data_IF_025743035033
#
_entry.id   IF_025743035033
#
_cell.length_a   1.000
_cell.length_b   1.000
_cell.length_c   1.000
_cell.angle_alpha   90.00
_cell.angle_beta   90.00
_cell.angle_gamma   90.00
#
_symmetry.space_group_name_H-M   'P 1'
#
loop_
_entity.id
_entity.type
_entity.pdbx_description
1 polymer ?
#
# COMPACT_ATOMS: atom_id res chain seq x y z
N UNK A 1 -3.93 -4.69 3.11
CA UNK A 1 -2.44 -4.77 2.80
C UNK A 1 -2.15 -4.87 4.43
N UNK A 2 -1.93 -3.62 5.07
CA UNK A 2 -1.48 -3.86 6.58
C UNK A 2 -1.79 -4.86 7.42
N UNK A 3 -3.36 -5.04 7.90
CA UNK A 3 -3.84 -5.65 8.73
C UNK A 3 -3.21 -7.05 7.97
N UNK A 4 -2.52 -7.50 6.73
CA UNK A 4 -2.25 -9.03 6.50
C UNK A 4 -0.83 -9.22 7.55
N UNK A 5 0.00 -8.08 6.78
CA UNK A 5 1.40 -7.46 7.51
C UNK A 5 1.07 -7.93 9.34
N UNK A 6 -0.22 -7.36 9.57
CA UNK A 6 -0.27 -7.46 11.35
C UNK A 6 -0.52 -8.75 11.41
N UNK A 7 -1.11 -9.69 10.68
CA UNK A 7 -1.59 -11.08 10.98
C UNK A 7 -0.60 -12.05 10.92
N UNK A 8 0.25 -11.76 10.09
CA UNK A 8 1.54 -12.37 9.62
C UNK A 8 2.64 -12.08 10.85
N UNK A 9 2.44 -11.60 11.85
CA UNK A 9 3.19 -11.30 12.91
C UNK A 9 4.14 -10.13 12.53
N UNK A 10 4.62 -9.66 11.62
CA UNK A 10 5.29 -8.77 11.26
C UNK A 10 5.57 -7.01 11.84
N UNK A 11 6.63 -7.06 12.34
CA UNK A 11 7.19 -5.47 13.36
C UNK A 11 6.28 -4.53 12.49
N UNK A 12 5.60 -4.08 12.89
CA UNK A 12 5.07 -2.82 11.81
C UNK A 12 5.66 -1.32 12.39
N UNK A 13 6.44 -0.40 11.64
CA UNK A 13 6.37 0.69 12.20
C UNK A 13 5.57 1.93 11.85
N UNK A 14 5.06 1.95 13.25
CA UNK A 14 3.85 2.86 12.57
C UNK A 14 4.00 3.66 14.19
N UNK A 15 3.45 5.20 14.04
CA UNK A 15 3.79 6.30 15.64
C UNK A 15 1.64 6.20 16.23
N UNK A 16 1.28 5.61 15.37
CA UNK A 16 -0.37 5.95 16.04
C UNK A 16 -0.48 7.16 16.19
N UNK A 17 0.06 8.40 15.56
CA UNK A 17 -0.73 9.24 15.24
C UNK A 17 -1.88 9.57 14.44
N UNK A 18 -2.19 8.98 13.84
CA UNK A 18 -3.66 9.04 12.75
C UNK A 18 -4.42 7.69 13.18
N UNK A 19 -5.52 7.52 13.84
CA UNK A 19 -6.21 6.53 14.74
C UNK A 19 -7.03 6.07 14.00
N UNK A 20 -7.47 4.77 14.05
CA UNK A 20 -9.37 4.75 12.90
C UNK A 20 -10.06 5.76 13.12
N UNK A 21 -10.80 5.60 11.62
CA UNK A 21 -11.70 6.59 11.59
C UNK A 21 -13.20 5.58 10.52
N UNK A 22 -14.17 6.20 10.18
CA UNK A 22 -15.45 5.88 9.75
C UNK A 22 -14.81 5.36 8.29
N UNK A 23 -13.30 5.97 7.73
CA UNK A 23 -13.36 5.79 6.32
C UNK A 23 -12.22 4.72 6.08
N UNK A 24 -11.24 4.55 7.16
CA UNK A 24 -10.55 3.31 7.71
C UNK A 24 -11.43 3.22 8.99
N UNK A 25 -11.76 2.06 9.37
CA UNK A 25 -12.03 1.37 10.58
C UNK A 25 -10.99 0.79 11.11
N UNK A 26 -9.99 0.06 9.68
CA UNK A 26 -8.98 -1.10 10.49
C UNK A 26 -7.64 -0.26 10.98
N UNK A 27 -7.76 1.22 10.91
CA UNK A 27 -6.02 1.90 11.14
C UNK A 27 -5.93 2.61 9.62
N UNK A 28 -4.63 3.59 9.79
CA UNK A 28 -3.43 3.65 8.78
C UNK A 28 -2.76 2.83 8.61
N UNK A 29 -2.10 2.78 9.56
CA UNK A 29 -0.55 2.29 9.86
C UNK A 29 0.47 3.00 9.32
N UNK A 30 0.30 4.53 9.98
CA UNK A 30 1.27 5.29 8.82
C UNK A 30 2.25 5.94 9.99
N UNK A 31 3.27 6.22 9.18
CA UNK A 31 4.48 7.02 10.63
C UNK A 31 4.64 8.26 9.79
N UNK A 32 4.73 9.13 10.93
CA UNK A 32 4.81 10.67 10.52
C UNK A 32 5.89 10.65 9.60
N UNK A 33 7.09 10.41 10.26
CA UNK A 33 8.47 10.35 9.81
C UNK A 33 8.70 10.17 7.87
N UNK A 34 7.51 9.24 7.30
CA UNK A 34 7.28 8.80 6.07
C UNK A 34 7.28 10.04 4.97
N UNK A 35 6.00 11.11 6.25
CA UNK A 35 5.77 12.58 5.08
C UNK A 35 7.11 13.48 5.13
N UNK A 36 8.16 12.96 5.39
CA UNK A 36 9.38 14.22 5.12
C UNK A 36 10.72 12.91 4.92
N UNK A 37 10.56 11.62 4.02
CA UNK A 37 11.55 11.39 3.15
C UNK A 37 11.98 12.40 2.44
N UNK A 38 11.25 12.61 1.13
CA UNK A 38 12.11 13.34 0.89
C UNK A 38 12.85 14.69 0.86
N UNK A 39 12.86 14.84 2.14
CA UNK A 39 14.57 15.98 3.13
C UNK A 39 15.02 15.07 3.50
N UNK A 40 14.38 14.29 4.47
CA UNK A 40 15.33 13.25 5.29
C UNK A 40 15.09 11.77 5.48
N UNK A 41 15.96 10.80 4.84
CA UNK A 41 15.43 9.18 5.07
C UNK A 41 16.12 8.51 5.98
N UNK A 42 16.84 8.90 6.67
CA UNK A 42 17.81 8.57 7.79
C UNK A 42 17.36 7.63 8.48
N UNK A 43 15.87 8.02 9.18
CA UNK A 43 15.31 7.40 10.00
C UNK A 43 15.00 5.92 9.40
N UNK A 44 15.21 5.50 7.83
CA UNK A 44 14.60 4.35 7.61
C UNK A 44 15.38 3.36 8.13
N UNK A 45 17.41 3.62 8.63
CA UNK A 45 17.71 2.80 9.21
C UNK A 45 17.86 2.17 10.59
N UNK A 46 17.31 3.20 11.29
CA UNK A 46 16.28 2.66 12.62
C UNK A 46 15.31 1.51 12.63
N UNK A 47 14.73 1.30 11.09
CA UNK A 47 13.70 0.38 10.73
C UNK A 47 13.80 -0.44 9.81
N UNK A 48 15.46 -1.15 10.63
CA UNK A 48 15.76 -2.31 9.75
C UNK A 48 14.60 -3.20 10.15
N UNK A 49 14.66 -4.68 9.45
CA UNK A 49 13.63 -5.48 9.91
C UNK A 49 12.44 -5.14 10.22
N UNK A 50 11.68 -3.65 9.85
CA UNK A 50 10.72 -3.60 10.15
C UNK A 50 9.79 -3.65 8.68
N UNK A 51 8.09 -2.99 8.74
CA UNK A 51 7.34 -3.19 7.79
C UNK A 51 7.58 -1.94 8.15
N UNK A 52 7.02 -0.75 6.96
CA UNK A 52 6.43 -0.12 6.85
C UNK A 52 5.63 0.46 5.67
N UNK A 53 4.70 1.31 5.88
CA UNK A 53 3.91 1.79 4.91
C UNK A 53 4.47 3.04 4.04
N UNK A 54 4.68 2.66 2.62
CA UNK A 54 5.35 4.28 1.63
C UNK A 54 3.93 4.47 0.59
N UNK A 55 3.68 5.43 0.57
CA UNK A 55 2.81 5.81 -0.64
C UNK A 55 3.24 5.80 -2.08
N UNK A 56 3.44 5.46 -2.70
CA UNK A 56 3.59 5.02 -4.47
C UNK A 56 5.10 6.47 -4.76
N UNK A 57 4.58 7.48 -4.16
CA UNK A 57 5.43 8.45 -5.27
C UNK A 57 6.60 9.06 -4.29
N UNK A 58 6.86 8.47 -3.04
CA UNK A 58 7.49 8.35 -2.04
C UNK A 58 8.67 7.56 -2.19
N UNK A 59 8.27 6.01 -2.68
CA UNK A 59 9.32 4.73 -2.84
C UNK A 59 10.67 5.59 -3.61
N UNK A 60 10.85 6.14 -4.20
CA UNK A 60 11.77 6.60 -5.01
C UNK A 60 12.66 7.34 -4.23
N UNK A 61 12.51 8.00 -3.02
CA UNK A 61 13.16 8.35 -1.97
C UNK A 61 13.82 7.58 -0.95
N UNK A 62 13.70 6.38 -0.59
CA UNK A 62 13.98 5.55 0.28
C UNK A 62 15.85 5.26 -0.06
N UNK A 63 16.34 5.18 1.26
CA UNK A 63 17.80 4.89 1.21
C UNK A 63 18.35 3.94 0.32
N UNK A 64 19.00 3.76 -0.49
CA UNK A 64 19.58 2.39 -1.40
C UNK A 64 20.69 1.84 -0.79
N UNK A 65 20.88 2.02 0.43
CA UNK A 65 21.86 1.38 1.47
C UNK A 65 21.48 0.00 2.37
N UNK A 66 20.22 -0.06 2.06
CA UNK A 66 19.49 -0.78 2.60
C UNK A 66 18.80 -2.07 1.55
N UNK A 67 18.52 -3.11 2.10
CA UNK A 67 17.92 -3.77 1.79
C UNK A 67 16.04 -3.96 1.76
N UNK A 68 15.17 -3.95 0.59
CA UNK A 68 14.07 -4.19 0.88
C UNK A 68 13.56 -5.40 -0.13
N UNK A 69 12.64 -5.50 0.22
CA UNK A 69 11.08 -6.68 0.08
C UNK A 69 10.09 -5.47 -0.47
N UNK A 70 9.56 -5.30 -1.25
CA UNK A 70 8.02 -4.49 -1.47
C UNK A 70 7.01 -5.12 -2.08
N UNK A 71 6.04 -4.35 -1.35
CA UNK A 71 4.52 -5.23 -1.12
C UNK A 71 4.01 -3.92 -2.54
N UNK A 72 3.89 -4.09 -3.60
CA UNK A 72 3.24 -2.94 -4.31
C UNK A 72 1.97 -3.56 -4.46
N UNK A 73 0.77 -2.00 -4.04
CA UNK A 73 -0.68 -2.58 -3.84
C UNK A 73 -1.21 -1.86 -5.41
N UNK A 74 -1.54 -2.24 -6.21
CA UNK A 74 -2.01 -1.65 -7.52
C UNK A 74 -3.77 -1.69 -7.12
N UNK A 75 -4.29 -0.52 -7.40
CA UNK A 75 -5.82 0.20 -7.50
C UNK A 75 -6.53 0.15 -8.67
N UNK A 76 -7.53 -0.08 -8.92
CA UNK A 76 -8.15 0.44 -10.36
C UNK A 76 -8.36 1.99 -9.50
N UNK A 77 -7.89 2.94 -10.80
CA UNK A 77 -8.05 4.47 -10.94
C UNK A 77 -8.82 5.04 -9.94
N UNK A 78 -9.88 4.33 -11.35
CA UNK A 78 -11.26 5.37 -11.17
C UNK A 78 -12.06 5.26 -9.60
N UNK A 79 -11.56 3.72 -8.75
CA UNK A 79 -11.91 3.46 -7.61
C UNK A 79 -11.25 4.46 -6.48
N UNK A 80 -10.07 4.52 -6.90
CA UNK A 80 -9.43 5.49 -6.29
C UNK A 80 -9.80 7.13 -6.22
N UNK A 81 -10.24 7.48 -7.51
CA UNK A 81 -10.33 8.80 -7.62
C UNK A 81 -11.67 9.08 -6.58
N UNK A 82 -12.41 8.09 -7.42
CA UNK A 82 -14.43 7.88 -6.66
C UNK A 82 -13.76 7.79 -4.59
N UNK A 83 -12.92 7.21 -4.56
CA UNK A 83 -12.63 7.48 -2.50
C UNK A 83 -12.18 8.84 -2.66
N UNK A 84 -11.20 9.53 -3.11
CA UNK A 84 -11.01 10.90 -2.74
C UNK A 84 -12.12 11.60 -3.19
N UNK A 85 -12.81 11.71 -4.06
CA UNK A 85 -13.98 12.48 -4.29
C UNK A 85 -15.33 12.50 -2.86
N UNK A 86 -15.08 11.66 -2.47
CA UNK A 86 -15.71 11.33 -1.50
C UNK A 86 -15.58 11.91 -0.19
N UNK A 87 -14.26 11.51 0.69
CA UNK A 87 -13.31 12.27 1.25
C UNK A 87 -13.42 13.71 0.92
N UNK A 88 -13.19 14.36 0.22
CA UNK A 88 -12.87 16.24 -0.59
C UNK A 88 -14.21 16.50 -0.09
N UNK A 89 -15.52 16.10 -0.80
CA UNK A 89 -16.97 16.64 -0.74
C UNK A 89 -16.75 17.29 -2.44
N UNK A 90 -15.62 17.34 -3.27
CA UNK A 90 -15.94 18.11 -4.44
C UNK A 90 -15.55 17.25 -5.50
N UNK A 91 -16.97 17.76 -6.57
CA UNK A 91 -17.21 17.54 -7.95
C UNK A 91 -15.89 18.17 -8.60
N UNK A 92 -15.34 17.78 -9.53
CA UNK A 92 -13.81 18.33 -10.19
C UNK A 92 -14.02 17.11 -11.20
N UNK A 93 -14.25 17.45 -12.31
CA UNK A 93 -14.54 16.57 -13.50
C UNK A 93 -12.76 16.42 -14.33
N UNK A 94 -12.76 18.00 -14.64
CA UNK A 94 -11.06 18.59 -14.94
C UNK A 94 -10.21 18.12 -14.31
N UNK A 95 -10.27 18.25 -12.89
CA UNK A 95 -9.34 17.54 -12.34
C UNK A 95 -8.96 16.14 -12.16
N UNK A 96 -10.21 15.47 -12.23
CA UNK A 96 -9.82 14.06 -12.62
C UNK A 96 -8.72 13.53 -13.68
N UNK A 97 -8.40 13.66 -14.34
CA UNK A 97 -7.79 13.52 -15.88
C UNK A 97 -6.42 13.53 -15.63
N UNK A 98 -6.26 15.32 -14.77
CA UNK A 98 -5.39 15.79 -14.43
C UNK A 98 -4.54 14.71 -13.21
N UNK A 99 -5.51 13.99 -11.85
CA UNK A 99 -5.07 13.03 -11.19
C UNK A 99 -4.65 12.35 -11.69
N UNK A 100 -5.38 11.00 -12.47
CA UNK A 100 -5.30 10.19 -13.15
C UNK A 100 -3.50 10.20 -13.99
N UNK A 101 -3.80 11.11 -15.24
CA UNK A 101 -2.15 11.16 -15.57
C UNK A 101 -1.25 11.22 -14.33
N UNK A 102 -1.54 12.35 -13.69
CA UNK A 102 -0.27 12.29 -12.47
C UNK A 102 -0.28 10.90 -11.86
N UNK A 103 -1.12 10.24 -11.25
CA UNK A 103 -0.80 8.90 -10.85
C UNK A 103 -0.53 7.92 -11.48
N UNK A 104 -1.30 7.90 -12.45
CA UNK A 104 0.08 6.61 -13.75
C UNK A 104 1.03 6.91 -13.52
N UNK A 105 1.42 8.27 -13.78
CA UNK A 105 2.73 8.54 -13.94
C UNK A 105 3.78 8.65 -13.15
N UNK A 106 2.91 8.56 -11.28
CA UNK A 106 3.81 8.49 -10.17
C UNK A 106 3.93 6.28 -9.79
N UNK A 107 3.16 5.68 -10.30
CA UNK A 107 2.92 4.38 -10.28
C UNK A 107 4.36 3.69 -11.29
N UNK A 108 4.28 4.34 -12.69
CA UNK A 108 5.09 3.84 -13.33
C UNK A 108 6.28 4.45 -13.05
N UNK A 109 6.48 5.60 -12.78
CA UNK A 109 8.25 5.88 -12.08
C UNK A 109 8.49 5.15 -10.93
N UNK A 110 7.68 4.92 -9.93
CA UNK A 110 7.67 3.98 -9.08
C UNK A 110 8.37 2.54 -9.25
N UNK A 111 7.80 2.20 -10.44
CA UNK A 111 8.17 0.53 -11.59
C UNK A 111 9.14 0.58 -11.50
N UNK A 112 9.42 1.75 -12.36
CA UNK A 112 10.94 2.17 -12.87
C UNK A 112 12.26 2.28 -12.21
N UNK A 113 12.00 2.68 -11.03
CA UNK A 113 12.76 2.72 -9.52
C UNK A 113 12.92 1.44 -9.09
N UNK A 114 12.08 0.67 -8.45
CA UNK A 114 12.36 -0.26 -7.85
C UNK A 114 13.41 -1.20 -8.91
N UNK A 115 12.82 -1.37 -9.78
CA UNK A 115 13.51 -2.45 -11.39
C UNK A 115 15.15 -1.72 -11.86
N UNK A 116 15.08 -0.72 -11.49
CA UNK A 116 16.39 -0.12 -12.03
C UNK A 116 17.29 -0.06 -11.00
N UNK A 117 16.72 -0.19 -9.41
CA UNK A 117 18.06 -0.63 -8.46
C UNK A 117 17.75 -1.64 -7.69
N UNK A 118 17.28 -2.90 -8.30
CA UNK A 118 17.17 -4.33 -8.16
C UNK A 118 16.25 -4.87 -6.88
N UNK A 119 15.72 -4.08 -6.43
CA UNK A 119 14.76 -3.91 -5.46
C UNK A 119 13.45 -5.18 -5.75
N UNK A 120 13.55 -5.93 -4.80
CA UNK A 120 12.97 -6.86 -4.95
C UNK A 120 11.43 -6.91 -4.57
N UNK A 121 10.30 -6.92 -5.55
CA UNK A 121 8.98 -6.71 -5.08
C UNK A 121 7.67 -7.33 -6.16
N UNK A 122 6.65 -7.36 -5.41
CA UNK A 122 5.37 -8.22 -5.90
C UNK A 122 4.51 -6.94 -6.18
N UNK A 123 3.86 -7.15 -6.94
CA UNK A 123 2.51 -6.34 -7.29
C UNK A 123 1.67 -7.24 -6.42
N UNK A 124 0.90 -6.98 -6.10
CA UNK A 124 -0.56 -7.11 -5.39
C UNK A 124 -2.21 -6.43 -5.97
N UNK A 125 -2.68 -6.27 -6.87
CA UNK A 125 -4.16 -5.98 -7.62
C UNK A 125 -5.06 -6.21 -6.32
N UNK A 126 -5.37 -4.79 -5.77
CA UNK A 126 -6.61 -4.86 -4.54
C UNK A 126 -7.79 -5.67 -4.91
N UNK A 127 -8.46 -5.51 -6.25
CA UNK A 127 -9.67 -6.11 -6.35
C UNK A 127 -9.22 -7.74 -6.52
N UNK A 128 -8.34 -8.44 -6.77
CA UNK A 128 -7.92 -9.81 -6.79
C UNK A 128 -7.93 -10.20 -5.67
N UNK A 129 -6.84 -9.60 -4.80
CA UNK A 129 -7.13 -9.91 -3.56
C UNK A 129 -8.32 -10.18 -2.72
N UNK A 130 -9.69 -9.50 -3.06
CA UNK A 130 -10.29 -9.34 -2.33
C UNK A 130 -11.66 -10.45 -3.00
N UNK A 131 -11.76 -10.81 -4.53
CA UNK A 131 -12.33 -11.73 -5.11
C UNK A 131 -11.67 -13.09 -5.23
N UNK A 132 -10.25 -12.94 -5.36
CA UNK A 132 -9.83 -14.10 -5.32
C UNK A 132 -8.49 -14.17 -4.80
N UNK A 133 -9.04 -14.39 -3.52
CA UNK A 133 -7.87 -14.66 -2.00
C UNK A 133 -6.86 -15.19 -2.03
N UNK A 134 -6.95 -16.68 -2.36
CA UNK A 134 -6.34 -17.64 -2.22
C UNK A 134 -4.65 -17.37 -3.03
N UNK A 135 -4.72 -17.66 -4.45
CA UNK A 135 -3.68 -17.17 -5.33
C UNK A 135 -3.10 -16.21 -4.72
N UNK A 136 -3.43 -14.80 -4.32
CA UNK A 136 -2.41 -13.40 -3.97
C UNK A 136 -2.01 -13.86 -2.10
N UNK A 137 -2.66 -14.40 -1.62
CA UNK A 137 -1.86 -14.72 -0.43
C UNK A 137 -0.95 -15.80 -0.62
N UNK A 138 -0.93 -17.14 -1.35
CA UNK A 138 0.16 -17.81 -1.55
C UNK A 138 1.24 -17.00 -1.91
N UNK A 139 1.25 -16.25 -2.99
CA UNK A 139 1.81 -15.36 -3.53
C UNK A 139 3.19 -14.51 -2.66
N UNK A 140 1.90 -13.81 -1.78
CA UNK A 140 2.31 -13.14 -0.84
C UNK A 140 3.71 -13.90 0.12
N UNK A 141 2.86 -15.35 0.57
CA UNK A 141 2.97 -16.20 1.78
C UNK A 141 4.71 -16.23 1.46
N UNK A 142 4.64 -16.25 -0.17
CA UNK A 142 6.23 -17.07 -0.31
C UNK A 142 6.94 -15.89 -0.94
N UNK A 143 6.33 -14.45 -1.07
CA UNK A 143 7.41 -13.24 -1.52
C UNK A 143 8.23 -12.88 -0.24
N UNK A 144 7.53 -12.82 0.78
CA UNK A 144 7.75 -12.64 2.64
C UNK A 144 7.83 -13.59 3.51
N UNK A 145 7.61 -14.80 2.97
CA UNK A 145 8.95 -16.14 3.83
C UNK A 145 7.47 -16.12 4.90
N UNK A 146 6.20 -15.66 4.93
CA UNK A 146 5.38 -15.94 6.17
C UNK A 146 4.67 -16.97 6.56
N UNK A 147 5.18 -17.94 7.14
CA UNK A 147 4.18 -19.19 8.27
C UNK A 147 3.22 -19.32 8.44
N UNK A 148 2.42 -18.47 8.30
CA UNK A 148 0.89 -18.16 9.14
C UNK A 148 -0.27 -18.66 8.25
N UNK A 149 -0.91 -19.45 8.72
CA UNK A 149 -1.58 -20.37 7.70
C UNK A 149 -2.33 -19.08 6.75
N UNK A 150 -2.84 -19.84 5.72
CA UNK A 150 -3.53 -19.36 4.62
C UNK A 150 -4.67 -18.65 5.55
N UNK A 151 -5.63 -19.55 6.29
CA UNK A 151 -7.20 -19.49 6.58
C UNK A 151 -7.11 -17.95 7.42
N UNK A 152 -5.76 -17.92 8.42
CA UNK A 152 -5.78 -17.42 9.42
C UNK A 152 -5.78 -15.30 8.35
N UNK A 153 -4.69 -15.38 7.24
CA UNK A 153 -4.60 -14.22 6.21
C UNK A 153 -5.87 -13.78 5.98
N UNK A 154 -6.74 -15.08 5.11
CA UNK A 154 -8.42 -14.69 4.62
C UNK A 154 -8.52 -14.16 5.36
N UNK A 155 -9.18 -14.38 6.67
CA UNK A 155 -10.25 -14.10 7.92
C UNK A 155 -10.04 -12.56 7.76
N UNK A 156 -8.90 -11.73 7.62
CA UNK A 156 -8.88 -10.39 7.71
C UNK A 156 -9.20 -9.77 6.53
N UNK A 157 -9.24 -10.25 5.70
CA UNK A 157 -9.49 -9.87 3.92
C UNK A 157 -11.70 -9.64 4.25
N UNK A 158 -11.94 -8.10 4.39
CA UNK A 158 -13.40 -7.88 4.40
C UNK A 158 -13.54 -6.74 3.31
N UNK A 159 -14.73 -8.33 2.39
CA UNK A 159 -15.32 -7.63 1.33
C UNK A 159 -16.31 -6.35 1.43
N UNK A 160 -16.64 -6.76 2.98
CA UNK A 160 -17.69 -5.08 3.37
C UNK A 160 -17.23 -3.58 2.78
N UNK A 161 -15.72 -3.54 3.11
CA UNK A 161 -14.95 -2.66 3.56
C UNK A 161 -14.86 -2.09 1.35
N UNK A 162 -15.10 -2.86 0.51
CA UNK A 162 -15.16 -2.30 -0.69
C UNK A 162 -15.83 -1.50 -1.37
N UNK A 163 -16.22 -0.61 -0.79
CA UNK A 163 -17.39 0.03 -0.69
C UNK A 163 -17.36 0.95 -2.45
N UNK A 164 -16.15 0.75 -3.00
CA UNK A 164 -16.43 1.98 -4.48
C UNK A 164 -16.04 0.85 -5.90
N UNK A 165 -16.93 0.00 -6.00
CA UNK A 165 -17.04 -1.40 -7.18
C UNK A 165 -17.31 -0.28 -8.38
N UNK A 166 -15.89 -0.47 -9.37
CA UNK A 166 -16.41 -0.79 -10.37
C UNK A 166 -17.80 -1.30 -10.75
N UNK A 167 -19.27 -0.90 -11.28
CA UNK A 167 -19.95 -1.70 -11.50
C UNK A 167 -19.45 -2.60 -13.36
N UNK A 168 -19.82 -3.45 -13.04
CA UNK A 168 -19.22 -4.07 -14.57
C UNK A 168 -20.46 -4.14 -15.67
#
# INVERSE_FOLDING_TARGET
MMQLFKTAKADIATDAIRTEDENNPKGYYELEAVKGIVKNNAFLKELDGKTIKIVAPLVTFIDLSLEYRVVFMIRDLDEVLQSQEKMLGKDQQEQQEKFRSIYTLHVEKSRQFLRANNISFIEIQHRELLEDPETCLQNLMDFCSWETPLEELKSVIDQSLYRNRKNA
#
